data_IF_575016510544
#
_entry.id   IF_575016510544
#
_cell.length_a   1.000
_cell.length_b   1.000
_cell.length_c   1.000
_cell.angle_alpha   90.00
_cell.angle_beta   90.00
_cell.angle_gamma   90.00
#
_symmetry.space_group_name_H-M   'P 1'
#
loop_
_entity.id
_entity.type
_entity.pdbx_description
1 polymer ?
#
# COMPACT_ATOMS: atom_id res chain seq x y z
N UNK A 1 2.03 -4.47 12.70
CA UNK A 1 1.44 -3.29 11.79
C UNK A 1 2.28 -3.51 10.24
N UNK A 2 2.29 -2.36 9.79
CA UNK A 2 3.30 -1.86 8.37
C UNK A 2 2.37 -0.42 7.80
N UNK A 3 3.33 0.26 6.73
CA UNK A 3 3.56 1.48 6.22
C UNK A 3 3.19 1.28 4.46
N UNK A 4 1.69 1.43 4.75
CA UNK A 4 1.42 2.14 3.19
C UNK A 4 1.21 3.64 2.79
N UNK A 5 1.80 3.52 1.65
CA UNK A 5 1.87 5.04 1.23
C UNK A 5 1.55 5.03 -0.11
N UNK A 6 1.06 6.41 -0.53
CA UNK A 6 0.26 6.19 -1.76
C UNK A 6 0.73 7.68 -2.63
N UNK A 7 1.36 8.42 -2.37
CA UNK A 7 2.20 9.29 -2.63
C UNK A 7 3.64 9.75 -2.06
N UNK A 8 4.23 8.75 -2.46
CA UNK A 8 6.10 8.98 -1.93
C UNK A 8 7.00 8.15 -2.81
N UNK A 9 8.38 7.88 -3.24
CA UNK A 9 9.10 6.92 -3.53
C UNK A 9 9.50 6.53 -2.76
N UNK A 10 10.16 4.96 -3.32
CA UNK A 10 10.69 4.09 -2.61
C UNK A 10 11.90 3.75 -1.44
N UNK A 11 12.87 5.17 -2.42
CA UNK A 11 13.92 5.62 -1.86
C UNK A 11 13.96 6.86 -0.93
N UNK A 12 12.46 7.37 -0.89
CA UNK A 12 12.71 8.50 0.28
C UNK A 12 13.43 8.24 2.10
N UNK A 13 13.38 8.88 2.96
CA UNK A 13 13.58 8.48 4.29
C UNK A 13 12.76 8.02 4.95
N UNK A 14 11.51 8.27 4.94
CA UNK A 14 10.01 7.16 5.49
C UNK A 14 10.12 6.21 4.59
N UNK A 15 10.50 5.35 3.37
CA UNK A 15 10.40 3.90 3.14
C UNK A 15 11.63 2.91 3.78
N UNK A 16 12.80 3.72 4.31
CA UNK A 16 13.56 3.23 4.84
C UNK A 16 13.62 2.39 6.30
N UNK A 17 13.00 3.55 7.10
CA UNK A 17 12.96 3.37 8.42
C UNK A 17 12.21 2.29 8.74
N UNK A 18 11.24 1.66 7.94
CA UNK A 18 9.63 0.67 8.63
C UNK A 18 11.08 -0.32 8.63
N UNK A 19 11.94 -0.74 7.53
CA UNK A 19 12.36 -2.13 7.22
C UNK A 19 13.18 -2.05 8.00
N UNK A 20 14.06 -1.00 9.12
CA UNK A 20 14.64 -1.39 10.28
C UNK A 20 14.30 -1.65 11.83
N UNK A 21 12.77 -1.24 11.23
CA UNK A 21 11.80 -1.34 12.62
C UNK A 21 10.84 -3.10 12.38
N UNK A 22 11.77 -3.90 11.39
CA UNK A 22 11.33 -4.68 10.96
C UNK A 22 10.01 -4.61 10.45
N UNK A 23 9.17 -3.83 9.67
CA UNK A 23 7.87 -3.68 9.89
C UNK A 23 7.92 -3.59 7.43
N UNK A 24 6.64 -4.08 7.56
CA UNK A 24 6.69 -4.10 6.11
C UNK A 24 6.24 -2.80 5.20
N UNK A 25 7.00 -2.18 4.60
CA UNK A 25 6.61 -0.95 3.98
C UNK A 25 6.37 -0.98 2.41
N UNK A 26 5.12 -0.40 2.04
CA UNK A 26 5.03 -0.13 0.20
C UNK A 26 4.41 1.19 0.22
N UNK A 27 5.60 2.02 -0.84
CA UNK A 27 5.20 3.08 -1.18
C UNK A 27 4.87 3.27 -2.64
N UNK A 28 4.27 4.09 -3.26
CA UNK A 28 3.85 4.63 -4.55
C UNK A 28 2.48 3.40 -5.19
N UNK A 29 1.62 3.23 -4.12
CA UNK A 29 0.02 2.48 -4.38
C UNK A 29 -0.59 3.87 -4.74
N UNK A 30 -0.50 3.82 -6.23
CA UNK A 30 -1.70 4.77 -6.39
C UNK A 30 -3.42 4.20 -6.15
N UNK A 31 -3.86 5.66 -6.02
CA UNK A 31 -5.30 5.51 -5.17
C UNK A 31 -5.61 4.36 -3.78
N UNK A 32 -4.55 4.12 -3.17
CA UNK A 32 -4.89 3.55 -2.17
C UNK A 32 -5.76 4.34 -1.12
N UNK A 33 -5.75 5.33 -0.77
CA UNK A 33 -6.53 6.15 0.21
C UNK A 33 -8.01 6.64 -0.75
N UNK A 34 -8.23 6.05 -1.83
CA UNK A 34 -9.49 5.97 -2.84
C UNK A 34 -10.41 5.25 -2.20
N UNK A 35 -9.91 3.57 -1.87
CA UNK A 35 -9.98 2.59 -1.30
C UNK A 35 -10.20 1.66 -0.14
N UNK A 36 -8.65 2.35 0.66
CA UNK A 36 -8.71 2.15 1.30
C UNK A 36 -9.39 2.66 2.80
N UNK A 37 -9.87 1.93 4.10
CA UNK A 37 -10.96 2.71 4.94
C UNK A 37 -10.34 2.36 6.29
N UNK A 38 -9.96 3.98 7.46
CA UNK A 38 -9.81 3.60 8.18
C UNK A 38 -10.52 2.64 9.22
N UNK A 39 -9.78 1.45 9.50
CA UNK A 39 -10.33 0.47 10.53
C UNK A 39 -10.58 -1.08 9.80
N UNK A 40 -10.51 -0.88 8.62
CA UNK A 40 -10.14 -1.99 7.33
C UNK A 40 -8.61 -2.45 7.63
N UNK A 41 -9.06 -3.83 8.03
CA UNK A 41 -7.96 -4.59 8.05
C UNK A 41 -7.20 -4.57 6.56
N UNK A 42 -6.16 -4.52 6.10
CA UNK A 42 -5.72 -4.82 4.71
C UNK A 42 -4.45 -5.78 4.27
N UNK A 43 -4.36 -6.50 3.86
CA UNK A 43 -3.44 -7.70 3.13
C UNK A 43 -2.07 -7.27 2.68
N UNK A 44 -1.01 -6.85 2.80
CA UNK A 44 -0.13 -6.10 2.36
C UNK A 44 1.41 -7.18 1.74
N UNK A 45 2.08 -7.46 0.70
CA UNK A 45 3.05 -8.16 0.42
C UNK A 45 4.46 -6.54 0.37
N UNK A 46 4.79 -7.14 1.08
CA UNK A 46 6.40 -5.91 1.21
C UNK A 46 7.38 -6.53 0.24
N UNK A 47 7.29 -7.81 0.05
CA UNK A 47 8.01 -8.84 -0.58
C UNK A 47 7.97 -8.21 -2.20
N UNK A 48 6.91 -8.20 -2.94
CA UNK A 48 5.94 -7.82 -4.03
C UNK A 48 5.51 -6.57 -4.53
N UNK A 49 5.04 -6.07 -3.47
CA UNK A 49 4.71 -4.46 -3.12
C UNK A 49 3.11 -4.48 -3.38
N UNK A 50 2.39 -5.36 -3.01
CA UNK A 50 0.86 -5.84 -3.62
C UNK A 50 0.56 -5.80 -2.27
N UNK A 51 -0.90 -4.96 -2.65
CA UNK A 51 -1.64 -4.54 -1.22
C UNK A 51 -3.51 -4.91 -1.96
N UNK A 52 -3.79 -6.06 -0.72
CA UNK A 52 -5.19 -6.32 -1.45
C UNK A 52 -6.03 -6.28 0.03
N UNK A 53 -7.24 -6.04 -0.48
CA UNK A 53 -8.45 -6.26 1.15
C UNK A 53 -8.91 -7.80 1.12
N UNK A 54 -8.98 -7.93 2.58
CA UNK A 54 -9.31 -9.41 2.73
C UNK A 54 -10.99 -9.95 2.22
N UNK A 55 -11.61 -8.74 2.38
CA UNK A 55 -13.06 -8.85 1.63
C UNK A 55 -13.63 -9.38 0.42
N UNK A 56 -11.94 -9.85 -0.48
CA UNK A 56 -12.11 -10.07 -2.04
C UNK A 56 -13.03 -9.18 -2.94
N UNK A 57 -13.29 -7.99 -2.40
CA UNK A 57 -13.83 -7.16 -3.70
C UNK A 57 -12.71 -5.88 -3.93
N UNK A 58 -11.57 -6.54 -5.17
CA UNK A 58 -10.85 -5.98 -5.50
C UNK A 58 -11.98 -4.36 -6.07
N UNK A 59 -11.04 -3.06 -5.84
CA UNK A 59 -11.73 -1.91 -6.50
C UNK A 59 -11.42 -1.71 -7.25
N UNK A 60 -12.04 -1.92 -8.91
CA UNK A 60 -11.53 -1.71 -9.90
C UNK A 60 -10.35 -1.92 -10.64
N UNK A 61 -10.43 -2.87 -11.37
CA UNK A 61 -10.63 -2.51 -13.28
C UNK A 61 -11.46 -1.32 -12.79
N UNK A 62 -10.51 -0.02 -13.15
CA UNK A 62 -10.52 1.06 -13.64
C UNK A 62 -9.08 1.00 -14.31
N UNK A 63 -9.68 0.55 -15.84
CA UNK A 63 -8.53 1.00 -16.83
C UNK A 63 -7.84 2.48 -16.67
N UNK A 64 -6.71 2.91 -16.02
CA UNK A 64 -5.60 4.09 -16.33
C UNK A 64 -6.77 4.81 -17.58
N UNK A 65 -7.20 5.84 -17.44
CA UNK A 65 -7.62 6.82 -18.39
C UNK A 65 -6.47 7.89 -19.14
N UNK A 66 -6.57 7.85 -20.32
CA UNK A 66 -5.40 7.44 -21.86
C UNK A 66 -4.11 8.99 -20.83
#
# INVERSE_FOLDING_TARGET
GGLLVERGSLLSHSAIVPREFGIPAIAGIPGLMSWAVDGEQLKMDGSTGIVQRPDGETPGDTPAAE
#
